data_IF_503086102791
#
_entry.id   IF_503086102791
#
_cell.length_a   1.000
_cell.length_b   1.000
_cell.length_c   1.000
_cell.angle_alpha   90.00
_cell.angle_beta   90.00
_cell.angle_gamma   90.00
#
_symmetry.space_group_name_H-M   'P 1'
#
loop_
_entity.id
_entity.type
_entity.pdbx_description
1 polymer ?
#
# COMPACT_ATOMS: atom_id res chain seq x y z
N UNK A 1 8.95 25.34 38.35
CA UNK A 1 8.12 27.10 37.49
C UNK A 1 8.66 26.39 36.43
N UNK A 2 8.18 25.53 35.10
CA UNK A 2 8.48 25.76 33.90
C UNK A 2 7.07 26.45 33.52
N UNK A 3 7.44 27.97 32.55
CA UNK A 3 6.83 28.24 31.54
C UNK A 3 6.25 26.94 30.37
N UNK A 4 4.89 26.68 30.41
CA UNK A 4 4.98 25.94 29.32
C UNK A 4 4.45 27.15 28.33
N UNK A 5 5.12 27.23 27.11
CA UNK A 5 5.50 28.36 26.07
C UNK A 5 4.14 27.86 25.55
N UNK A 6 2.97 28.81 25.50
CA UNK A 6 1.63 28.71 24.58
C UNK A 6 2.11 28.80 23.06
N UNK A 7 2.27 27.96 22.16
CA UNK A 7 2.45 28.41 21.08
C UNK A 7 1.77 29.39 20.38
N UNK A 8 0.86 30.25 19.97
CA UNK A 8 -0.21 29.98 19.63
C UNK A 8 -0.38 29.25 17.93
N UNK A 9 -0.83 28.03 18.02
CA UNK A 9 -0.97 27.20 17.22
C UNK A 9 -1.50 28.25 16.06
N UNK A 10 -1.36 28.45 15.23
CA UNK A 10 -1.81 29.02 13.64
C UNK A 10 -3.11 28.17 13.44
N UNK A 11 -4.56 28.44 14.06
CA UNK A 11 -5.40 27.67 13.32
C UNK A 11 -6.00 27.52 12.50
N UNK A 12 -5.82 28.58 11.89
CA UNK A 12 -6.21 29.23 10.20
C UNK A 12 -5.52 27.87 9.05
N UNK A 13 -3.97 28.20 9.49
CA UNK A 13 -2.69 27.84 8.68
C UNK A 13 -2.78 26.30 8.86
N UNK A 14 -3.39 25.47 9.63
CA UNK A 14 -3.18 24.07 10.05
C UNK A 14 -4.95 23.68 9.54
N UNK A 15 -5.69 24.16 9.41
CA UNK A 15 -6.76 24.17 9.25
C UNK A 15 -6.83 23.76 7.61
N UNK A 16 -6.38 24.65 7.01
CA UNK A 16 -5.66 25.03 5.59
C UNK A 16 -5.11 24.12 5.18
N UNK A 17 -4.12 23.47 5.73
CA UNK A 17 -3.40 22.61 5.08
C UNK A 17 -3.87 20.95 6.19
N UNK A 18 -4.83 20.75 6.58
CA UNK A 18 -5.55 19.57 6.89
C UNK A 18 -6.43 19.55 5.52
N UNK A 19 -7.48 20.63 4.81
CA UNK A 19 -8.19 20.39 4.27
C UNK A 19 -7.14 19.99 3.26
N UNK A 20 -6.19 20.62 2.41
CA UNK A 20 -5.63 20.42 0.99
C UNK A 20 -5.01 18.86 1.69
N UNK A 21 -4.44 18.44 2.69
CA UNK A 21 -4.20 17.20 3.08
C UNK A 21 -5.21 16.25 2.62
N UNK A 22 -6.30 16.25 2.85
CA UNK A 22 -7.54 15.48 2.73
C UNK A 22 -8.28 15.61 1.14
N UNK A 23 -7.78 17.10 0.53
CA UNK A 23 -8.01 17.01 -1.22
C UNK A 23 -7.10 15.80 -1.51
N UNK A 24 -5.90 15.79 -1.33
CA UNK A 24 -5.10 15.10 -2.16
C UNK A 24 -4.94 13.49 -1.72
N UNK A 25 -5.94 13.60 -0.62
CA UNK A 25 -5.92 11.82 -0.13
C UNK A 25 -7.00 11.51 -1.47
N UNK A 26 -7.99 11.94 -1.48
CA UNK A 26 -8.95 11.76 -2.00
C UNK A 26 -8.68 11.80 -3.53
N UNK A 27 -7.78 12.70 -4.44
CA UNK A 27 -7.32 12.77 -5.67
C UNK A 27 -6.29 11.13 -5.93
N UNK A 28 -5.68 10.92 -4.81
CA UNK A 28 -4.65 9.83 -4.76
C UNK A 28 -6.13 8.53 -5.11
N UNK A 29 -6.52 8.79 -4.41
CA UNK A 29 -7.85 7.12 -4.01
C UNK A 29 -8.53 7.27 -4.99
N UNK A 30 -8.84 8.51 -5.69
CA UNK A 30 -9.65 8.50 -6.90
C UNK A 30 -9.17 7.65 -8.42
N UNK A 31 -7.89 8.25 -8.43
CA UNK A 31 -6.97 7.94 -9.15
C UNK A 31 -6.64 6.56 -9.45
N UNK A 32 -6.16 5.87 -8.05
CA UNK A 32 -5.63 4.40 -7.58
C UNK A 32 -6.59 3.54 -8.10
N UNK A 33 -7.98 3.60 -7.71
CA UNK A 33 -9.05 2.91 -8.43
C UNK A 33 -9.23 3.08 -10.00
N UNK A 34 -9.38 4.28 -10.85
CA UNK A 34 -9.63 4.53 -11.84
C UNK A 34 -8.18 3.89 -12.77
N UNK A 35 -6.84 3.47 -12.39
CA UNK A 35 -5.65 2.52 -12.84
C UNK A 35 -6.44 1.06 -13.12
N UNK A 36 -6.57 0.76 -11.38
CA UNK A 36 -7.09 -0.16 -11.21
C UNK A 36 -8.32 -1.10 -12.11
N UNK A 37 -8.88 -0.18 -12.18
CA UNK A 37 -9.86 -0.89 -12.75
C UNK A 37 -10.02 -0.98 -14.33
N UNK A 38 -9.16 0.00 -14.92
CA UNK A 38 -8.86 0.48 -16.30
C UNK A 38 -7.88 -0.72 -16.81
N UNK A 39 -6.88 -1.17 -15.98
CA UNK A 39 -6.55 -2.87 -16.20
C UNK A 39 -6.97 -3.50 -15.85
N UNK A 40 -7.70 -3.83 -15.07
CA UNK A 40 -9.40 -4.96 -14.88
C UNK A 40 -9.80 -5.27 -16.26
N UNK A 41 -10.09 -4.18 -16.86
CA UNK A 41 -10.87 -3.98 -17.91
C UNK A 41 -10.10 -4.76 -19.38
N UNK A 42 -8.64 -4.27 -19.36
CA UNK A 42 -7.77 -4.58 -20.28
C UNK A 42 -7.08 -5.80 -20.33
N UNK A 43 -6.94 -6.35 -19.18
CA UNK A 43 -5.38 -7.49 -19.01
C UNK A 43 -6.25 -8.34 -18.28
N UNK A 44 -7.55 -8.45 -17.99
CA UNK A 44 -8.55 -9.19 -17.32
C UNK A 44 -7.78 -9.25 -15.36
N UNK A 45 -9.06 -9.76 -14.91
CA UNK A 45 -9.27 -9.51 -13.24
C UNK A 45 -7.83 -10.89 -12.76
N UNK A 46 -7.03 -11.65 -13.55
CA UNK A 46 -6.59 -12.58 -13.03
C UNK A 46 -4.91 -12.10 -13.16
N UNK A 47 -4.86 -11.45 -14.16
CA UNK A 47 -3.94 -11.14 -14.22
C UNK A 47 -3.48 -9.28 -13.41
N UNK A 48 -4.84 -8.63 -13.03
CA UNK A 48 -4.52 -7.30 -12.53
C UNK A 48 -4.04 -7.80 -11.19
N UNK A 49 -4.71 -9.20 -10.29
CA UNK A 49 -4.60 -8.99 -8.96
C UNK A 49 -2.73 -10.02 -8.60
N UNK A 50 -2.50 -10.17 -9.94
CA UNK A 50 -0.78 -10.99 -9.76
C UNK A 50 0.09 -9.29 -9.77
N UNK A 51 -0.74 -8.51 -10.92
CA UNK A 51 0.17 -7.34 -10.39
C UNK A 51 0.28 -6.19 -8.97
N UNK A 52 -0.81 -6.03 -8.23
CA UNK A 52 -1.31 -6.07 -7.34
C UNK A 52 -0.34 -6.54 -6.20
N UNK A 53 -0.06 -7.69 -6.43
CA UNK A 53 0.85 -8.09 -5.01
C UNK A 53 2.95 -7.30 -5.65
N UNK A 54 2.89 -7.06 -6.36
CA UNK A 54 4.29 -5.64 -6.22
C UNK A 54 3.85 -4.80 -5.34
N UNK A 55 2.89 -4.01 -4.86
CA UNK A 55 2.46 -3.32 -3.73
C UNK A 55 3.06 -3.35 -2.66
N UNK A 56 3.30 -4.70 -2.19
CA UNK A 56 3.99 -4.85 -0.56
C UNK A 56 5.18 -4.78 -0.56
N UNK A 57 5.97 -5.47 -2.17
CA UNK A 57 7.74 -4.69 -2.70
C UNK A 57 7.86 -3.31 -2.41
N UNK A 58 7.07 -2.46 -3.23
CA UNK A 58 7.62 -1.17 -3.25
C UNK A 58 6.86 -0.51 -2.33
N UNK A 59 5.93 -1.00 -1.62
CA UNK A 59 5.92 -0.23 0.31
C UNK A 59 7.24 -0.41 0.85
N UNK A 60 7.53 -1.91 0.72
CA UNK A 60 8.89 -2.18 1.52
C UNK A 60 10.09 -0.91 1.20
N UNK A 61 10.50 -1.22 -0.14
CA UNK A 61 11.31 -0.08 -1.00
C UNK A 61 11.21 1.47 -0.70
N UNK A 62 10.07 1.72 -0.27
CA UNK A 62 9.50 3.13 -0.11
C UNK A 62 10.03 3.61 1.42
N UNK A 63 9.65 2.52 2.09
CA UNK A 63 9.73 2.72 3.79
C UNK A 63 11.27 2.85 4.11
N UNK A 64 11.75 1.83 3.00
CA UNK A 64 13.44 1.99 3.47
C UNK A 64 13.70 3.53 3.50
N UNK A 65 13.55 3.65 1.99
CA UNK A 65 13.99 4.94 1.16
C UNK A 65 13.76 6.26 2.18
N UNK A 66 12.05 5.90 2.41
CA UNK A 66 11.59 7.17 3.31
C UNK A 66 12.34 7.59 4.61
N UNK A 67 12.85 6.28 5.56
CA UNK A 67 13.01 6.67 6.48
C UNK A 67 14.09 6.61 7.11
N UNK A 68 15.20 6.10 6.16
CA UNK A 68 16.59 6.06 6.59
C UNK A 68 17.05 6.11 8.03
N UNK A 69 16.72 5.63 8.56
CA UNK A 69 17.01 4.82 9.68
C UNK A 69 17.55 3.48 9.92
N UNK A 70 19.01 3.27 10.73
CA UNK A 70 19.04 1.89 11.03
C UNK A 70 17.93 0.72 11.42
N UNK A 71 17.11 -0.05 10.36
CA UNK A 71 15.99 -0.54 10.75
C UNK A 71 16.66 -1.30 12.21
N UNK A 72 15.59 -1.69 13.34
CA UNK A 72 15.96 -3.06 14.45
C UNK A 72 15.97 -3.65 13.60
N UNK A 73 16.40 -5.11 14.63
CA UNK A 73 16.27 -6.47 14.19
C UNK A 73 14.66 -6.89 13.85
N UNK A 74 14.05 -6.46 15.10
CA UNK A 74 12.57 -6.48 14.79
C UNK A 74 11.82 -5.70 13.77
N UNK A 75 12.15 -5.10 12.83
CA UNK A 75 11.35 -4.73 11.58
C UNK A 75 11.97 -5.34 10.87
N UNK A 76 13.05 -5.33 10.60
CA UNK A 76 13.52 -6.70 9.61
C UNK A 76 13.10 -8.02 9.31
N UNK A 77 12.35 -8.18 10.76
CA UNK A 77 11.70 -9.86 10.31
C UNK A 77 10.66 -9.55 10.04
N UNK A 78 9.94 -8.27 9.78
CA UNK A 78 8.87 -7.76 9.92
C UNK A 78 8.71 -7.42 8.17
N UNK A 79 9.72 -7.03 7.72
CA UNK A 79 10.19 -6.15 6.55
C UNK A 79 10.24 -8.06 5.50
N UNK A 80 10.59 -8.85 6.19
CA UNK A 80 10.91 -10.50 5.69
C UNK A 80 9.38 -11.32 5.24
N UNK A 81 9.07 -11.06 6.34
CA UNK A 81 7.95 -11.68 6.89
C UNK A 81 6.88 -11.43 5.79
N UNK A 82 6.44 -10.55 5.64
CA UNK A 82 5.41 -9.93 4.73
C UNK A 82 5.14 -10.43 3.34
N UNK A 83 6.48 -10.38 2.49
CA UNK A 83 6.41 -10.80 1.69
C UNK A 83 6.85 -11.97 1.25
N UNK A 84 7.09 -13.07 2.17
CA UNK A 84 7.36 -14.47 2.54
C UNK A 84 5.82 -14.68 2.51
N UNK A 85 4.91 -14.14 3.37
CA UNK A 85 3.52 -14.34 3.46
C UNK A 85 2.78 -14.57 2.23
N UNK A 86 2.96 -13.12 1.68
CA UNK A 86 2.25 -13.27 0.03
C UNK A 86 2.97 -14.31 -0.84
N UNK A 87 4.22 -14.65 -0.82
CA UNK A 87 4.73 -15.18 -1.63
C UNK A 87 4.05 -16.70 -1.39
N UNK A 88 3.86 -17.14 -0.01
CA UNK A 88 3.54 -18.52 0.38
C UNK A 88 2.22 -18.66 -0.15
N UNK A 89 0.90 -17.31 0.56
CA UNK A 89 -0.47 -17.75 -0.30
C UNK A 89 -0.82 -17.88 -1.93
N UNK A 90 0.57 -17.38 -2.44
CA UNK A 90 0.54 -17.28 -4.14
C UNK A 90 0.84 -18.65 -4.58
N UNK A 91 2.13 -19.38 -4.08
CA UNK A 91 2.38 -20.67 -4.32
C UNK A 91 1.45 -21.71 -4.33
N UNK A 92 0.57 -21.30 -3.63
CA UNK A 92 -0.50 -22.53 -3.43
C UNK A 92 -1.81 -22.47 -4.60
N UNK A 93 -1.55 -21.86 -5.57
CA UNK A 93 -2.94 -21.58 -6.12
C UNK A 93 -2.92 -22.96 -7.24
N UNK A 94 -3.80 -23.71 -6.66
CA UNK A 94 -3.71 -25.08 -7.39
C UNK A 94 -4.58 -24.71 -8.90
N UNK A 95 -4.00 -25.59 -9.29
CA UNK A 95 -4.75 -25.68 -11.05
C UNK A 95 -6.31 -25.93 -10.80
N UNK A 96 -7.21 -25.21 -11.20
CA UNK A 96 -8.95 -26.11 -11.07
C UNK A 96 -8.01 -27.13 -12.83
N UNK A 97 -8.28 -28.04 -12.15
CA UNK A 97 -7.91 -29.52 -13.20
C UNK A 97 -9.27 -29.37 -13.89
N UNK A 98 -9.52 -29.16 -15.49
CA UNK A 98 -9.72 -30.12 -16.12
C UNK A 98 -10.87 -31.07 -15.60
N UNK A 99 -12.16 -30.86 -15.01
CA UNK A 99 -13.55 -31.73 -14.85
C UNK A 99 -14.37 -30.68 -15.78
N UNK A 100 -13.99 -31.00 -17.15
CA UNK A 100 -15.88 -30.61 -17.49
C UNK A 100 -16.10 -30.58 -18.84
N UNK A 101 -14.89 -31.21 -19.58
CA UNK A 101 -15.20 -31.24 -21.26
C UNK A 101 -15.65 -32.70 -21.27
N UNK A 102 -16.41 -33.27 -20.12
CA UNK A 102 -16.83 -34.63 -20.90
C UNK A 102 -18.15 -34.83 -19.63
N UNK A 103 -18.72 -34.26 -19.80
CA UNK A 103 -20.18 -34.42 -19.56
C UNK A 103 -21.20 -33.95 -19.96
#
# INVERSE_FOLDING_TARGET
MAAWDERPFDHRKAAFATDLAMLGVTLVWGLNFSVWSHGMRRIGVPRTVICSNITPIIALLGAWAALCERPSLGQLVGIALIPAGVFLVRSHTVRPGAESRQA
#
